data_IF_113136698905
#
_entry.id   IF_113136698905
#
_cell.length_a   1.000
_cell.length_b   1.000
_cell.length_c   1.000
_cell.angle_alpha   90.00
_cell.angle_beta   90.00
_cell.angle_gamma   90.00
#
_symmetry.space_group_name_H-M   'P 1'
#
loop_
_entity.id
_entity.type
_entity.pdbx_description
1 polymer ?
#
# COMPACT_ATOMS: atom_id res chain seq x y z
N UNK A 1 -8.43 -1.04 -10.80
CA UNK A 1 -8.33 -2.83 -10.32
C UNK A 1 -8.25 -2.78 -8.93
N UNK A 2 -8.74 -3.09 -7.89
CA UNK A 2 -9.17 -2.89 -6.55
C UNK A 2 -8.12 -3.50 -5.86
N UNK A 3 -7.81 -3.18 -4.66
CA UNK A 3 -6.25 -3.35 -3.55
C UNK A 3 -6.05 -5.12 -3.39
N UNK A 4 -5.23 -5.28 -3.22
CA UNK A 4 -4.60 -7.02 -3.64
C UNK A 4 -5.57 -8.08 -2.91
N UNK A 5 -6.12 -7.45 -0.90
CA UNK A 5 -6.34 -7.89 0.13
C UNK A 5 -8.08 -8.07 -0.50
N UNK A 6 -8.90 -7.16 -1.25
CA UNK A 6 -10.39 -7.11 -1.50
C UNK A 6 -10.60 -8.70 -2.67
N UNK A 7 -9.49 -8.93 -3.26
CA UNK A 7 -9.64 -9.83 -4.66
C UNK A 7 -8.59 -11.44 -4.53
N UNK A 8 -7.85 -11.24 -3.85
CA UNK A 8 -6.90 -12.19 -3.21
C UNK A 8 -6.95 -13.05 -1.84
N UNK A 9 -8.51 -12.90 -1.10
CA UNK A 9 -8.84 -13.50 -0.38
C UNK A 9 -9.66 -14.95 -1.12
N UNK A 10 -9.20 -16.37 -0.76
CA UNK A 10 -9.15 -17.03 -1.29
C UNK A 10 -10.98 -17.40 -2.13
N UNK A 11 -10.20 -17.27 -3.17
CA UNK A 11 -11.68 -18.09 -4.22
C UNK A 11 -12.04 -16.58 -4.85
N UNK A 12 -11.64 -15.52 -4.48
CA UNK A 12 -12.40 -13.90 -4.99
C UNK A 12 -13.36 -13.65 -3.85
N UNK A 13 -13.79 -14.18 -2.75
CA UNK A 13 -14.77 -14.51 -2.30
C UNK A 13 -15.29 -12.93 -2.24
N UNK A 14 -14.83 -11.83 -1.15
CA UNK A 14 -14.69 -10.42 -0.86
C UNK A 14 -15.18 -9.74 -2.58
N UNK A 15 -14.37 -9.96 -3.32
CA UNK A 15 -14.39 -9.46 -4.58
C UNK A 15 -15.94 -9.64 -4.86
N UNK A 16 -16.27 -11.27 -4.74
CA UNK A 16 -18.26 -11.23 -5.67
C UNK A 16 -18.66 -10.83 -4.70
N UNK A 17 -18.60 -10.91 -3.06
CA UNK A 17 -19.62 -10.83 -2.05
C UNK A 17 -19.90 -9.03 -2.37
N UNK A 18 -18.87 -8.23 -2.53
CA UNK A 18 -18.67 -6.81 -2.97
C UNK A 18 -18.76 -5.99 -4.27
N UNK A 19 -19.19 -7.05 -4.95
CA UNK A 19 -19.33 -6.71 -6.37
C UNK A 19 -20.33 -5.13 -6.42
N UNK A 20 -20.32 -4.52 -7.12
CA UNK A 20 -20.99 -3.37 -7.20
C UNK A 20 -20.95 -1.87 -6.65
N UNK A 21 -20.32 -2.51 -5.12
CA UNK A 21 -20.60 -1.64 -4.00
C UNK A 21 -19.57 -0.24 -3.82
N UNK A 22 -19.98 1.05 -4.17
CA UNK A 22 -18.76 2.14 -3.87
C UNK A 22 -18.08 2.07 -3.08
N UNK A 23 -16.47 1.70 -3.02
CA UNK A 23 -15.85 2.54 -2.47
C UNK A 23 -15.17 4.38 -2.50
N UNK A 24 -15.68 4.51 -1.28
CA UNK A 24 -15.46 5.95 -0.92
C UNK A 24 -14.05 6.44 -0.35
N UNK A 25 -13.35 5.72 0.11
CA UNK A 25 -11.79 5.97 0.18
C UNK A 25 -11.48 4.60 0.51
N UNK A 26 -9.85 4.58 0.23
CA UNK A 26 -8.80 3.51 0.48
C UNK A 26 -7.95 3.91 1.06
N UNK A 27 -7.40 3.41 2.70
CA UNK A 27 -6.60 3.31 3.50
C UNK A 27 -5.56 2.78 3.30
N UNK A 28 -4.55 2.11 3.28
CA UNK A 28 -3.70 1.19 3.20
C UNK A 28 -1.85 1.75 3.97
N UNK A 29 -1.68 0.49 4.83
CA UNK A 29 -0.74 0.74 5.80
C UNK A 29 0.27 -0.32 5.68
N UNK A 30 1.15 -0.30 5.52
CA UNK A 30 2.29 -1.75 5.56
C UNK A 30 3.59 -1.59 5.77
N UNK A 31 4.28 -2.69 6.23
CA UNK A 31 5.93 -2.74 6.99
C UNK A 31 6.24 -3.98 6.68
N UNK A 32 7.89 -3.84 7.21
CA UNK A 32 8.68 -5.03 7.43
C UNK A 32 8.26 -5.99 6.46
N UNK A 33 8.97 -5.42 5.51
CA UNK A 33 8.97 -6.01 4.13
C UNK A 33 10.06 -7.70 4.22
N UNK A 34 9.66 -8.43 3.78
CA UNK A 34 10.37 -9.77 3.95
C UNK A 34 11.14 -10.23 2.43
N UNK A 35 12.45 -10.78 2.22
CA UNK A 35 12.52 -11.35 0.94
C UNK A 35 11.51 -12.44 0.40
N UNK A 36 10.86 -13.11 -0.16
CA UNK A 36 10.13 -14.13 -0.93
C UNK A 36 11.34 -15.34 -0.84
N UNK A 37 10.41 -16.32 0.04
CA UNK A 37 11.50 -17.13 -0.18
C UNK A 37 11.47 -18.31 -1.28
N UNK A 38 10.51 -18.26 -2.22
CA UNK A 38 10.37 -18.41 -3.66
C UNK A 38 10.20 -17.56 -4.46
N UNK A 39 9.21 -18.06 -5.73
CA UNK A 39 8.50 -16.82 -6.74
C UNK A 39 7.19 -16.80 -6.14
N UNK A 40 6.98 -15.56 -5.75
CA UNK A 40 6.12 -14.79 -5.54
C UNK A 40 5.48 -13.51 -5.03
N UNK A 41 4.76 -13.36 -3.92
CA UNK A 41 4.58 -11.82 -3.82
C UNK A 41 5.72 -11.72 -2.33
N UNK A 42 5.42 -10.84 -2.09
CA UNK A 42 6.98 -10.34 -1.17
C UNK A 42 6.37 -9.84 -0.12
N UNK A 43 6.31 -10.77 1.12
CA UNK A 43 6.03 -10.70 2.67
C UNK A 43 5.91 -9.73 3.42
N UNK A 44 4.85 -8.86 3.54
CA UNK A 44 4.90 -7.73 4.82
C UNK A 44 3.76 -7.74 6.05
N UNK A 45 4.18 -6.92 6.25
CA UNK A 45 2.44 -6.72 7.82
C UNK A 45 2.05 -5.90 7.03
N UNK A 46 0.57 -5.93 6.51
CA UNK A 46 -0.57 -4.93 5.91
C UNK A 46 -1.55 -4.77 6.31
N UNK A 47 -1.99 -3.40 6.83
CA UNK A 47 -3.79 -3.40 6.87
C UNK A 47 -4.33 -2.56 5.82
N UNK A 48 -5.72 -2.49 5.66
CA UNK A 48 -6.36 -1.97 4.01
C UNK A 48 -7.50 -1.24 4.95
N UNK A 49 -7.71 -0.41 5.12
CA UNK A 49 -9.09 0.41 5.44
C UNK A 49 -10.16 0.45 3.94
N UNK A 50 -11.28 0.29 3.62
CA UNK A 50 -12.00 0.63 3.01
C UNK A 50 -13.50 1.27 3.70
N UNK A 51 -13.85 2.27 3.01
CA UNK A 51 -14.95 2.66 3.63
C UNK A 51 -15.53 2.98 2.25
N UNK A 52 -16.86 2.16 1.96
CA UNK A 52 -17.89 2.01 1.57
C UNK A 52 -19.12 3.44 1.86
N UNK A 53 -19.54 3.28 0.78
CA UNK A 53 -20.80 4.04 0.81
C UNK A 53 -22.14 3.88 1.93
N UNK A 54 -22.78 4.85 2.17
CA UNK A 54 -23.92 3.84 3.47
C UNK A 54 -24.45 3.05 2.66
N UNK A 55 -24.93 3.06 1.42
CA UNK A 55 -25.77 2.48 1.17
C UNK A 55 -25.40 0.43 1.06
N UNK A 56 -24.08 0.08 1.08
CA UNK A 56 -23.12 -0.58 1.20
C UNK A 56 -23.54 -1.11 2.70
N UNK A 57 -23.88 -0.78 3.81
CA UNK A 57 -23.94 -1.41 5.08
C UNK A 57 -24.26 -2.54 5.31
N UNK A 58 -25.29 -2.77 4.72
CA UNK A 58 -26.45 -4.41 4.86
C UNK A 58 -25.67 -5.48 3.76
N UNK A 59 -25.17 -5.02 2.97
CA UNK A 59 -24.08 -5.83 2.37
C UNK A 59 -22.77 -6.05 2.65
N UNK A 60 -22.11 -5.15 3.33
CA UNK A 60 -20.74 -5.41 4.31
C UNK A 60 -20.80 -6.39 5.63
N UNK A 61 -22.26 -6.01 6.05
CA UNK A 61 -22.61 -7.01 7.24
C UNK A 61 -22.66 -8.16 6.94
N UNK A 62 -23.46 -8.65 5.70
CA UNK A 62 -23.57 -9.59 5.00
C UNK A 62 -22.34 -10.66 4.72
N UNK A 63 -21.40 -9.73 3.96
CA UNK A 63 -20.62 -9.70 3.10
C UNK A 63 -19.27 -10.34 4.45
N UNK A 64 -19.10 -9.77 5.78
CA UNK A 64 -18.44 -9.92 6.91
C UNK A 64 -18.91 -11.48 7.30
N UNK A 65 -20.28 -11.44 7.83
CA UNK A 65 -20.58 -12.83 8.62
C UNK A 65 -20.42 -13.87 7.36
N UNK A 66 -20.78 -13.67 6.37
CA UNK A 66 -20.24 -15.00 5.57
C UNK A 66 -18.55 -15.22 5.32
N UNK A 67 -17.58 -14.35 5.34
CA UNK A 67 -16.64 -14.42 5.64
C UNK A 67 -15.79 -15.31 6.84
N UNK A 68 -17.01 -14.44 8.09
CA UNK A 68 -16.82 -15.80 9.15
C UNK A 68 -17.74 -17.05 9.14
N UNK A 69 -18.28 -17.42 8.41
CA UNK A 69 -19.17 -18.60 8.31
C UNK A 69 -17.83 -19.76 7.50
N UNK A 70 -17.28 -18.97 6.53
CA UNK A 70 -15.76 -19.60 5.56
C UNK A 70 -14.74 -19.76 5.88
N UNK A 71 -14.43 -18.87 7.41
CA UNK A 71 -12.85 -18.59 7.48
C UNK A 71 -12.49 -20.20 8.02
N UNK A 72 -11.27 -19.97 8.17
CA UNK A 72 -10.81 -21.35 8.89
C UNK A 72 -10.91 -21.25 10.61
N UNK A 73 -11.03 -20.15 11.47
CA UNK A 73 -11.42 -19.64 12.35
C UNK A 73 -11.99 -18.52 12.56
N UNK A 74 -12.63 -17.81 13.74
CA UNK A 74 -13.12 -16.49 13.93
C UNK A 74 -12.46 -16.02 15.76
N UNK A 75 -11.84 -15.26 15.06
CA UNK A 75 -10.80 -14.58 16.99
C UNK A 75 -11.59 -13.21 17.15
N UNK A 76 -11.41 -12.73 18.83
CA UNK A 76 -11.59 -11.78 18.65
C UNK A 76 -10.13 -10.66 19.34
N UNK A 77 -10.32 -9.63 18.30
CA UNK A 77 -9.13 -8.73 18.56
C UNK A 77 -10.03 -7.27 18.90
N UNK A 78 -9.21 -6.85 19.94
CA UNK A 78 -9.74 -5.58 20.82
C UNK A 78 -11.20 -5.19 20.91
N UNK A 79 -12.36 -6.66 21.00
CA UNK A 79 -13.49 -6.63 21.01
C UNK A 79 -14.28 -6.12 19.51
N UNK A 80 -13.77 -6.69 18.33
CA UNK A 80 -14.12 -7.18 17.48
C UNK A 80 -14.14 -8.80 16.87
N UNK A 81 -14.93 -8.79 16.05
CA UNK A 81 -14.99 -10.55 15.91
C UNK A 81 -14.09 -10.15 14.19
N UNK A 82 -13.37 -11.32 14.26
CA UNK A 82 -12.57 -11.32 13.21
C UNK A 82 -12.39 -12.80 12.72
N UNK A 83 -12.58 -12.67 10.96
CA UNK A 83 -12.36 -14.05 10.43
C UNK A 83 -11.41 -14.12 9.74
N UNK A 84 -10.56 -15.09 9.92
CA UNK A 84 -9.14 -15.65 9.71
C UNK A 84 -9.36 -16.56 8.68
N UNK A 85 -8.15 -16.56 7.49
CA UNK A 85 -8.15 -17.07 6.35
C UNK A 85 -6.76 -17.76 6.15
N UNK A 86 -6.39 -18.68 5.99
CA UNK A 86 -4.92 -18.99 6.14
C UNK A 86 -4.98 -19.74 4.51
N UNK A 87 -3.93 -18.99 3.43
CA UNK A 87 -3.32 -19.59 2.64
C UNK A 87 -2.55 -20.63 2.65
N UNK A 88 -1.62 -20.54 3.10
CA UNK A 88 -0.32 -21.06 3.55
C UNK A 88 0.07 -21.41 5.13
N UNK A 89 1.02 -21.86 5.14
CA UNK A 89 1.79 -21.92 6.52
C UNK A 89 2.41 -20.76 6.95
N UNK A 90 2.41 -19.44 6.02
CA UNK A 90 3.46 -18.58 6.10
C UNK A 90 2.50 -17.31 6.20
N UNK A 91 1.76 -17.50 5.69
CA UNK A 91 -0.12 -16.46 5.11
C UNK A 91 -1.36 -16.46 5.95
N UNK A 92 -1.49 -15.46 6.37
CA UNK A 92 -3.15 -15.79 7.09
C UNK A 92 -3.51 -14.35 6.68
N UNK A 93 -4.70 -14.02 6.05
CA UNK A 93 -5.53 -12.85 6.26
C UNK A 93 -7.07 -12.43 7.13
N UNK A 94 -7.07 -11.37 7.54
CA UNK A 94 -8.07 -11.04 8.62
C UNK A 94 -8.85 -10.23 8.11
N UNK A 95 -9.83 -10.26 8.01
CA UNK A 95 -11.22 -9.59 7.91
C UNK A 95 -12.00 -9.29 8.83
N UNK A 96 -12.57 -8.02 9.19
CA UNK A 96 -13.50 -7.64 9.99
C UNK A 96 -14.24 -6.52 9.56
N UNK A 97 -15.37 -5.93 10.04
CA UNK A 97 -15.83 -5.24 9.99
C UNK A 97 -16.22 -4.15 11.52
N UNK A 98 -15.39 -2.91 11.70
CA UNK A 98 -15.27 -2.38 13.00
C UNK A 98 -16.48 -1.39 13.18
N UNK A 99 -16.86 -0.55 12.23
CA UNK A 99 -17.53 0.29 12.30
C UNK A 99 -18.92 0.29 10.88
N UNK A 100 -19.99 0.90 10.77
CA UNK A 100 -21.02 0.78 9.48
C UNK A 100 -19.87 1.06 8.37
N UNK A 101 -20.20 0.50 7.52
CA UNK A 101 -19.64 0.91 5.89
C UNK A 101 -18.27 0.60 6.17
N UNK A 102 -17.51 0.42 7.08
CA UNK A 102 -15.92 0.11 6.73
C UNK A 102 -15.40 -1.63 7.11
N UNK A 103 -14.81 -1.61 6.13
CA UNK A 103 -13.89 -3.05 6.06
C UNK A 103 -12.75 -2.98 6.43
N UNK A 104 -12.23 -3.37 7.41
CA UNK A 104 -10.86 -3.77 7.19
C UNK A 104 -10.25 -5.39 6.79
N UNK A 105 -9.31 -5.35 6.03
CA UNK A 105 -8.77 -6.33 5.62
C UNK A 105 -6.97 -6.32 5.57
N UNK A 106 -6.17 -7.35 6.78
CA UNK A 106 -5.36 -7.38 6.85
C UNK A 106 -4.47 -8.73 6.96
N UNK A 107 -2.86 -8.19 6.63
CA UNK A 107 -2.04 -9.58 6.83
C UNK A 107 -1.21 -10.00 7.69
N UNK A 108 -1.49 -8.96 8.88
CA UNK A 108 -0.96 -9.43 10.08
C UNK A 108 -1.74 -8.94 11.22
N UNK A 109 -1.65 -9.72 11.87
CA UNK A 109 -2.69 -9.69 13.60
C UNK A 109 -2.49 -8.76 14.18
N UNK A 110 -1.26 -9.07 14.54
CA UNK A 110 -0.87 -7.67 15.19
C UNK A 110 -0.86 -6.31 14.84
N UNK A 111 -0.87 -5.99 13.66
CA UNK A 111 -0.90 -4.87 13.15
C UNK A 111 -2.79 -4.67 13.14
N UNK A 112 -3.24 -5.56 12.72
CA UNK A 112 -4.69 -5.55 12.40
C UNK A 112 -5.19 -5.17 14.03
N UNK A 113 -4.69 -6.00 15.10
CA UNK A 113 -5.11 -5.42 16.78
C UNK A 113 -4.45 -3.55 16.75
N UNK A 114 -3.43 -3.73 16.48
CA UNK A 114 -3.16 -1.81 16.73
C UNK A 114 -3.94 -1.08 15.81
N UNK A 115 -4.64 -1.10 14.74
CA UNK A 115 -5.22 -0.66 14.16
C UNK A 115 -6.54 -0.35 14.76
N UNK A 116 -7.38 -1.58 15.14
CA UNK A 116 -8.57 -1.60 15.56
C UNK A 116 -8.52 -1.09 17.23
N UNK A 117 -7.25 -0.88 18.04
CA UNK A 117 -7.59 0.25 19.33
C UNK A 117 -7.67 1.57 19.15
N UNK A 118 -6.81 1.97 17.82
CA UNK A 118 -7.05 3.31 17.66
C UNK A 118 -8.79 3.98 17.15
N UNK A 119 -9.49 3.25 16.95
CA UNK A 119 -11.16 3.39 17.07
C UNK A 119 -11.41 4.13 17.75
N UNK A 120 -10.88 4.15 19.23
CA UNK A 120 -11.92 4.50 20.49
C UNK A 120 -10.75 5.15 21.18
N UNK A 121 -9.56 5.54 20.48
CA UNK A 121 -8.63 6.04 21.24
C UNK A 121 -7.49 6.81 20.26
N UNK A 122 -7.33 8.22 20.42
CA UNK A 122 -6.62 8.67 19.99
C UNK A 122 -5.19 8.39 20.15
N UNK A 123 -4.38 7.82 19.80
CA UNK A 123 -2.64 7.37 19.47
C UNK A 123 -1.86 8.72 20.04
N UNK A 124 -0.85 8.74 20.84
CA UNK A 124 0.15 8.94 21.50
C UNK A 124 0.61 9.48 20.05
N UNK A 125 1.20 8.81 19.09
CA UNK A 125 2.28 8.70 18.00
C UNK A 125 1.49 8.85 16.48
N UNK A 126 1.63 9.79 15.57
CA UNK A 126 0.91 9.22 14.20
C UNK A 126 1.85 8.00 13.32
N UNK A 127 1.60 7.70 12.78
CA UNK A 127 2.42 6.50 12.07
C UNK A 127 3.11 6.88 11.29
N UNK A 128 3.10 8.23 10.51
CA UNK A 128 3.81 8.96 9.87
C UNK A 128 4.39 10.58 10.86
N UNK A 129 5.39 9.96 11.67
CA UNK A 129 5.30 11.84 12.21
C UNK A 129 5.33 12.94 10.91
N UNK A 130 4.81 14.08 11.46
CA UNK A 130 4.59 15.21 10.94
C UNK A 130 5.83 15.92 10.28
N UNK A 131 7.02 15.18 11.28
CA UNK A 131 8.45 15.94 11.03
C UNK A 131 9.18 15.43 10.09
N UNK A 132 8.88 14.74 9.42
CA UNK A 132 9.35 13.26 8.15
C UNK A 132 9.62 14.40 7.10
N UNK A 133 10.62 14.35 6.31
CA UNK A 133 10.95 15.37 4.95
C UNK A 133 10.27 14.91 4.18
N UNK A 134 9.48 13.58 3.77
CA UNK A 134 8.71 13.48 2.94
C UNK A 134 7.40 13.93 2.36
N UNK A 135 7.08 14.77 4.16
CA UNK A 135 5.86 15.63 3.63
C UNK A 135 6.05 16.85 2.80
N UNK A 136 7.45 17.49 2.49
CA UNK A 136 7.60 18.60 1.70
C UNK A 136 7.57 18.10 0.04
N UNK A 137 7.45 16.93 0.26
CA UNK A 137 7.31 16.46 -1.27
C UNK A 137 6.56 15.29 -1.67
N UNK A 138 5.33 15.86 -1.30
CA UNK A 138 4.11 14.75 -1.64
C UNK A 138 3.00 16.43 -1.70
N UNK A 139 1.98 15.81 -2.21
CA UNK A 139 0.93 16.78 -2.82
C UNK A 139 -0.12 15.84 -1.76
N UNK A 140 -0.21 15.71 -0.61
CA UNK A 140 -1.37 15.34 0.38
C UNK A 140 -2.88 15.87 -0.12
N UNK A 141 -3.06 16.63 -0.90
CA UNK A 141 -4.06 17.28 -1.23
C UNK A 141 -5.01 16.61 -2.32
N UNK A 142 -3.75 15.83 -3.33
CA UNK A 142 -4.26 14.97 -4.21
C UNK A 142 -5.10 13.51 -3.94
N UNK A 143 -6.00 13.61 -4.54
CA UNK A 143 -7.11 12.29 -4.60
C UNK A 143 -6.31 11.05 -4.17
N UNK A 144 -5.05 10.51 -4.78
CA UNK A 144 -4.43 9.84 -4.91
C UNK A 144 -2.43 9.77 -4.39
N UNK A 145 -2.45 9.59 -3.11
CA UNK A 145 -1.17 9.77 -3.20
C UNK A 145 -0.59 8.92 -1.49
N UNK A 146 0.91 8.53 -1.50
CA UNK A 146 1.69 8.01 -0.50
C UNK A 146 2.98 8.44 -0.29
N UNK A 147 2.96 8.22 0.75
CA UNK A 147 4.33 8.13 2.12
C UNK A 147 5.12 6.92 1.47
N UNK A 148 6.24 6.65 1.83
CA UNK A 148 7.20 5.30 2.53
C UNK A 148 8.27 6.50 3.09
N UNK A 149 8.54 5.93 3.92
CA UNK A 149 9.83 6.71 4.83
C UNK A 149 10.55 5.03 4.89
N UNK A 150 11.60 5.06 4.74
CA UNK A 150 12.74 3.62 4.94
C UNK A 150 13.54 4.21 6.66
N UNK A 151 13.45 3.49 7.21
CA UNK A 151 14.18 3.23 8.96
C UNK A 151 15.58 3.06 8.31
N UNK A 152 16.49 4.37 8.89
CA UNK A 152 17.73 4.00 8.36
C UNK A 152 18.90 2.69 8.98
N UNK A 153 18.54 2.13 9.94
CA UNK A 153 19.09 1.05 10.41
C UNK A 153 18.59 -0.09 9.37
N UNK A 154 16.84 0.07 9.05
CA UNK A 154 16.64 -1.46 7.90
C UNK A 154 17.17 -0.99 6.36
N UNK A 155 17.30 0.24 6.09
CA UNK A 155 17.24 0.48 4.50
C UNK A 155 18.03 -0.16 3.94
N UNK A 156 19.17 -0.66 4.09
CA UNK A 156 19.91 -1.83 3.39
C UNK A 156 19.21 -3.24 3.51
N UNK A 157 18.59 -3.19 4.17
CA UNK A 157 17.87 -4.70 4.30
C UNK A 157 16.80 -4.85 3.46
N UNK A 158 16.00 -3.68 3.44
CA UNK A 158 14.56 -3.29 2.88
C UNK A 158 14.78 -4.04 1.67
N UNK A 159 13.83 -4.94 1.18
CA UNK A 159 13.73 -5.71 -0.35
C UNK A 159 13.50 -4.94 -1.15
N UNK A 160 12.71 -3.44 -0.83
CA UNK A 160 11.94 -3.04 -1.46
C UNK A 160 12.21 -1.59 -2.19
N UNK A 161 13.43 -1.05 -0.84
CA UNK A 161 14.29 0.23 -0.93
C UNK A 161 14.45 0.48 -2.52
N UNK A 162 14.80 1.51 -3.68
CA UNK A 162 15.13 1.40 -4.64
C UNK A 162 17.20 0.80 -4.38
N UNK A 163 17.04 0.10 -5.80
CA UNK A 163 17.85 -0.87 -6.21
C UNK A 163 19.03 0.10 -6.35
N UNK A 164 20.19 -0.02 -5.93
CA UNK A 164 21.55 0.54 -6.09
C UNK A 164 22.07 -0.90 -6.91
N UNK A 165 23.16 -0.32 -8.12
CA UNK A 165 23.91 -1.04 -8.37
C UNK A 165 24.36 -2.22 -7.59
N UNK A 166 24.03 -3.80 -7.47
CA UNK A 166 24.07 -4.25 -6.97
C UNK A 166 22.95 -4.83 -5.04
N UNK A 167 21.96 -3.86 -4.87
CA UNK A 167 21.33 -4.00 -3.43
C UNK A 167 20.65 -2.90 -3.05
N UNK A 168 20.03 -2.64 -2.08
CA UNK A 168 19.09 -2.03 -1.58
C UNK A 168 19.61 -0.72 -1.26
N UNK A 169 19.52 0.50 -1.47
CA UNK A 169 19.61 1.61 -1.32
C UNK A 169 19.91 2.26 0.47
N UNK A 170 21.34 1.86 1.15
CA UNK A 170 21.56 2.02 3.13
C UNK A 170 21.21 3.61 3.14
N UNK A 171 21.06 4.83 2.04
CA UNK A 171 21.08 5.77 2.06
C UNK A 171 19.84 6.10 1.96
N UNK A 172 18.74 5.44 1.92
CA UNK A 172 16.70 5.72 1.57
C UNK A 172 16.46 6.70 2.49
N UNK A 173 16.01 7.27 2.16
CA UNK A 173 15.13 8.08 2.96
C UNK A 173 13.94 8.02 2.94
N UNK A 174 12.83 8.53 1.52
CA UNK A 174 11.84 8.42 1.76
C UNK A 174 11.56 8.19 0.15
N UNK A 175 10.16 7.49 -0.14
CA UNK A 175 9.67 7.65 -1.29
C UNK A 175 8.05 8.43 -1.26
N UNK A 176 7.83 8.79 -1.93
CA UNK A 176 6.38 9.68 -2.09
C UNK A 176 5.89 9.57 -3.78
N UNK A 177 4.84 9.60 -3.92
CA UNK A 177 3.74 9.67 -4.69
C UNK A 177 2.66 10.03 -4.92
N UNK A 178 2.23 11.19 -5.81
CA UNK A 178 0.88 11.38 -5.94
C UNK A 178 0.16 11.27 -7.30
N UNK A 179 -0.70 11.28 -8.16
CA UNK A 179 -1.48 11.35 -9.24
C UNK A 179 -1.94 13.21 -9.15
N UNK A 180 -1.60 13.61 -10.42
CA UNK A 180 -2.43 14.58 -10.99
C UNK A 180 -3.54 14.38 -11.90
N UNK A 181 -4.30 14.56 -11.47
CA UNK A 181 -5.89 13.76 -12.49
C UNK A 181 -6.33 15.12 -13.21
N UNK A 182 -5.91 16.46 -12.89
CA UNK A 182 -6.55 17.04 -13.76
C UNK A 182 -5.38 17.58 -14.76
N UNK A 183 -3.98 16.78 -14.80
CA UNK A 183 -3.41 17.04 -15.71
C UNK A 183 -2.98 15.86 -16.71
N UNK A 184 -3.99 15.15 -17.07
CA UNK A 184 -4.17 14.14 -17.92
C UNK A 184 -3.52 12.94 -17.07
N UNK A 185 -3.95 12.59 -15.96
CA UNK A 185 -3.07 11.57 -15.53
C UNK A 185 -1.97 11.44 -15.49
N UNK A 186 -1.34 12.24 -14.66
CA UNK A 186 0.22 12.38 -14.55
C UNK A 186 0.85 12.28 -12.82
N UNK A 187 1.33 10.57 -13.14
CA UNK A 187 2.62 10.57 -11.87
C UNK A 187 3.24 11.44 -11.34
N UNK A 188 3.25 11.76 -10.20
CA UNK A 188 4.67 12.41 -9.85
C UNK A 188 5.09 11.70 -8.40
N UNK A 189 6.51 11.43 -9.22
CA UNK A 189 7.40 11.15 -7.53
C UNK A 189 8.27 10.87 -7.05
N UNK A 190 8.80 11.32 -6.32
CA UNK A 190 9.89 11.79 -5.45
C UNK A 190 10.39 10.50 -4.75
N UNK A 191 12.03 10.26 -5.32
CA UNK A 191 13.04 9.53 -4.53
C UNK A 191 13.48 10.27 -3.60
N UNK A 192 14.11 10.31 -2.38
CA UNK A 192 14.64 10.64 -1.18
C UNK A 192 15.85 9.68 -1.13
N UNK A 193 17.20 10.16 -1.49
CA UNK A 193 18.45 9.36 -1.14
C UNK A 193 19.43 10.46 -1.30
N UNK A 194 20.58 10.22 -0.38
CA UNK A 194 21.82 11.14 -0.19
C UNK A 194 22.60 10.05 -1.04
N UNK A 195 22.56 9.04 -1.48
CA UNK A 195 23.27 7.92 -2.43
C UNK A 195 23.98 8.41 -3.73
N UNK A 196 25.29 8.39 -3.79
CA UNK A 196 25.80 8.58 -5.06
C UNK A 196 25.37 7.71 -6.09
N UNK A 197 24.90 8.30 -7.02
CA UNK A 197 24.63 7.52 -8.40
C UNK A 197 23.21 6.80 -8.35
N UNK A 198 22.24 7.63 -7.02
CA UNK A 198 21.30 7.34 -6.70
C UNK A 198 19.66 7.62 -8.17
N UNK A 199 20.03 8.71 -8.80
CA UNK A 199 19.77 9.23 -10.14
C UNK A 199 19.42 8.17 -11.33
N UNK A 200 21.25 7.75 -11.06
CA UNK A 200 21.53 6.68 -12.81
C UNK A 200 20.83 5.50 -12.20
N UNK A 201 20.54 4.96 -10.79
CA UNK A 201 19.89 4.05 -10.37
C UNK A 201 18.93 3.91 -10.43
N UNK A 202 17.91 4.87 -9.93
CA UNK A 202 16.72 5.36 -10.29
C UNK A 202 15.79 5.25 -11.73
N UNK A 203 16.64 6.14 -12.56
CA UNK A 203 16.51 5.97 -14.10
C UNK A 203 16.44 4.60 -14.93
N UNK A 204 17.35 3.59 -14.26
CA UNK A 204 17.43 2.30 -15.04
C UNK A 204 16.61 1.61 -14.64
N UNK A 205 15.66 1.60 -13.24
CA UNK A 205 14.99 0.81 -12.46
C UNK A 205 13.75 1.06 -13.08
N UNK A 206 13.49 2.48 -13.39
CA UNK A 206 11.95 2.98 -13.72
C UNK A 206 11.88 2.97 -15.16
N UNK A 207 12.51 2.49 -15.79
CA UNK A 207 12.72 1.95 -17.52
C UNK A 207 11.76 1.30 -18.10
N UNK A 208 10.50 2.00 -18.40
CA UNK A 208 9.03 1.37 -18.58
C UNK A 208 9.45 2.02 -20.19
N UNK A 209 8.94 0.41 -21.04
CA UNK A 209 9.39 0.44 -22.85
C UNK A 209 7.79 1.11 -23.25
N UNK A 210 7.44 1.60 -22.30
CA UNK A 210 5.81 2.89 -23.37
C UNK A 210 5.88 3.77 -22.28
N UNK A 211 6.20 3.66 -21.25
CA UNK A 211 5.84 5.32 -20.56
C UNK A 211 6.97 6.05 -20.68
N UNK A 212 6.36 7.29 -20.77
CA UNK A 212 7.41 8.76 -21.12
C UNK A 212 7.36 8.94 -19.49
N UNK A 213 8.75 9.02 -19.32
CA UNK A 213 9.69 8.95 -17.48
C UNK A 213 10.07 10.54 -18.16
N UNK A 214 10.51 11.27 -17.18
CA UNK A 214 11.07 11.80 -16.79
C UNK A 214 12.03 12.11 -15.57
N UNK A 215 13.09 11.83 -15.66
CA UNK A 215 13.85 11.71 -13.98
C UNK A 215 15.10 12.86 -14.33
N UNK A 216 15.06 13.78 -12.96
CA UNK A 216 16.29 14.73 -12.78
C UNK A 216 16.34 14.60 -11.27
N UNK A 217 17.77 15.36 -11.14
CA UNK A 217 18.08 15.65 -9.79
C UNK A 217 17.16 17.08 -9.55
N UNK A 218 16.46 16.69 -8.11
CA UNK A 218 15.75 18.08 -7.57
C UNK A 218 16.63 18.68 -6.82
N UNK A 219 16.16 19.34 -5.65
CA UNK A 219 16.71 19.62 -4.10
C UNK A 219 18.12 18.47 -4.03
N UNK A 220 18.97 18.68 -3.40
CA UNK A 220 19.82 17.77 -3.09
C UNK A 220 19.11 16.57 -1.81
N UNK A 221 19.71 15.30 -2.68
CA UNK A 221 19.32 14.22 -1.93
C UNK A 221 17.98 13.82 -2.67
N UNK A 222 17.43 14.71 -3.60
CA UNK A 222 15.94 14.47 -4.08
C UNK A 222 15.84 14.32 -5.60
N UNK A 223 15.64 12.73 -5.59
CA UNK A 223 15.26 12.43 -7.14
C UNK A 223 13.63 12.95 -7.86
N UNK A 224 13.43 13.24 -8.83
CA UNK A 224 12.05 14.01 -9.42
C UNK A 224 11.99 12.74 -10.19
N UNK A 225 10.38 12.15 -10.51
CA UNK A 225 10.15 11.59 -11.66
C UNK A 225 8.78 11.97 -11.89
N UNK A 226 8.74 12.15 -13.08
CA UNK A 226 7.38 12.17 -13.90
C UNK A 226 7.03 11.45 -14.56
N UNK A 227 6.06 10.52 -14.37
CA UNK A 227 5.46 9.51 -15.39
C UNK A 227 3.91 9.44 -16.15
N UNK A 228 4.04 10.13 -17.46
CA UNK A 228 2.65 10.33 -18.42
C UNK A 228 2.36 8.81 -18.65
N UNK A 229 1.15 7.89 -17.90
CA UNK A 229 0.86 7.22 -18.44
C UNK A 229 -0.06 6.95 -19.40
N UNK A 230 -0.02 7.19 -20.44
CA UNK A 230 -1.18 6.97 -21.56
C UNK A 230 -2.30 5.91 -21.62
N UNK A 231 -2.41 5.09 -20.87
CA UNK A 231 -3.42 4.24 -21.12
C UNK A 231 -2.75 2.68 -21.15
N UNK A 232 -3.52 1.43 -20.77
CA UNK A 232 -2.90 0.26 -21.25
C UNK A 232 -1.77 -0.43 -20.72
N UNK A 233 -1.35 -0.92 -20.98
CA UNK A 233 0.33 -1.79 -20.45
C UNK A 233 0.98 -0.49 -19.56
N UNK A 234 1.21 0.65 -20.20
CA UNK A 234 1.51 1.52 -19.52
C UNK A 234 1.39 2.06 -18.37
N UNK A 235 -0.11 2.11 -18.03
CA UNK A 235 -0.76 2.22 -16.46
C UNK A 235 -0.24 1.05 -15.63
N UNK A 236 -0.59 -0.37 -16.06
CA UNK A 236 -0.39 -1.45 -15.11
C UNK A 236 1.10 -1.42 -14.82
N UNK A 237 1.93 -1.26 -15.97
CA UNK A 237 3.79 -1.09 -15.00
C UNK A 237 4.06 0.08 -14.52
N UNK A 238 3.03 0.78 -14.49
CA UNK A 238 3.21 2.04 -13.32
C UNK A 238 2.68 1.39 -12.01
N UNK A 239 1.53 0.93 -12.24
CA UNK A 239 1.21 -0.07 -10.71
C UNK A 239 1.76 -0.85 -10.34
N UNK A 240 2.01 -1.73 -11.19
CA UNK A 240 3.37 -3.09 -10.64
C UNK A 240 4.61 -2.50 -10.06
N UNK A 241 5.33 -1.31 -10.46
CA UNK A 241 6.22 -0.73 -9.52
C UNK A 241 5.97 0.60 -8.65
N UNK A 242 4.79 0.88 -8.68
CA UNK A 242 4.19 1.36 -7.51
C UNK A 242 4.16 0.73 -5.99
N UNK A 243 3.71 -0.68 -6.87
CA UNK A 243 3.44 -2.32 -5.82
C UNK A 243 4.64 -2.68 -5.51
N UNK A 244 6.18 -2.64 -5.98
CA UNK A 244 7.24 -2.90 -5.52
C UNK A 244 7.95 -1.63 -4.54
N UNK A 245 7.40 -0.82 -5.47
CA UNK A 245 8.14 -0.08 -4.17
C UNK A 245 7.76 0.90 -2.96
N UNK A 246 6.22 0.80 -3.08
CA UNK A 246 5.63 1.58 -1.62
C UNK A 246 4.66 -0.25 -0.84
N UNK A 247 4.76 -1.32 -1.75
CA UNK A 247 4.57 -2.57 -0.99
C UNK A 247 3.16 -3.02 -0.98
N UNK A 248 2.43 -1.96 -1.69
CA UNK A 248 0.94 -2.41 -2.10
C UNK A 248 0.65 -1.41 -3.23
N UNK A 249 -0.50 -1.74 -3.79
CA UNK A 249 -1.05 -0.91 -5.00
C UNK A 249 -2.31 0.09 -4.35
N UNK A 250 -1.82 1.47 -4.51
CA UNK A 250 -2.79 2.52 -4.18
C UNK A 250 -3.87 2.31 -4.95
N UNK A 251 -5.19 2.66 -5.11
CA UNK A 251 -6.37 2.31 -5.95
C UNK A 251 -6.94 3.93 -6.14
N UNK A 252 -7.14 4.46 -7.48
CA UNK A 252 -8.51 5.27 -7.65
C UNK A 252 -9.81 4.90 -7.70
#
# INVERSE_FOLDING_TARGET
MPSLPLFTLKDGLLGELLAEQTVLCVVEGSRRFTKPEEFGLMPYEGCHIFQFDSEADATLKKSVQECQNKANKTIELAGFKVAVFTEDATWSYFVCRPLPNVLICATNQKYLEETLRRIDKKPATRALPNHLPEWKHVNSKARVWAIRHYQADFAKEDPTSPIAPGGSDAKAVGFTFWLDADSGSTAHIRYLSSAEGALKATKAEWTMPEAKLKARQGAAGVIELTVSATGGDSATMLWLVLMMRLGHCIVT
#
